data_IF_953458543200
#
_entry.id   IF_953458543200
#
_cell.length_a   1.000
_cell.length_b   1.000
_cell.length_c   1.000
_cell.angle_alpha   90.00
_cell.angle_beta   90.00
_cell.angle_gamma   90.00
#
_symmetry.space_group_name_H-M   'P 1'
#
loop_
_entity.id
_entity.type
_entity.pdbx_description
1 polymer ?
#
# COMPACT_ATOMS: atom_id res chain seq x y z
N UNK A 1 7.88 21.65 7.98
CA UNK A 1 8.50 20.57 8.78
C UNK A 1 10.18 21.12 8.79
N UNK A 2 11.00 20.03 9.39
CA UNK A 2 11.91 20.32 9.36
C UNK A 2 12.80 20.06 8.27
N UNK A 3 14.16 20.40 8.03
CA UNK A 3 14.88 19.72 7.09
C UNK A 3 15.73 19.00 7.96
N UNK A 4 16.20 17.57 8.04
CA UNK A 4 16.64 16.47 8.82
C UNK A 4 17.58 15.66 7.65
N UNK A 5 17.70 15.81 6.65
CA UNK A 5 18.08 14.95 5.09
C UNK A 5 19.80 14.50 5.49
N UNK A 6 19.75 13.03 5.25
CA UNK A 6 20.98 12.76 5.55
C UNK A 6 21.77 12.93 7.28
N UNK A 7 21.36 13.40 7.98
CA UNK A 7 21.48 13.73 9.49
C UNK A 7 21.74 12.18 9.93
N UNK A 8 23.08 12.33 10.82
CA UNK A 8 23.00 11.35 11.90
C UNK A 8 22.00 11.57 12.90
N UNK A 9 21.45 10.56 13.26
CA UNK A 9 20.41 10.95 14.16
C UNK A 9 20.61 8.93 15.44
N UNK A 10 21.77 8.42 14.77
CA UNK A 10 21.41 6.93 15.36
C UNK A 10 21.09 7.36 17.09
N UNK A 11 20.72 6.44 17.81
CA UNK A 11 20.47 6.26 18.98
C UNK A 11 19.69 7.39 19.70
N UNK A 12 19.40 8.28 19.20
CA UNK A 12 18.23 10.00 19.43
C UNK A 12 16.92 9.45 19.95
N UNK A 13 16.76 10.56 21.15
CA UNK A 13 15.72 10.31 22.02
C UNK A 13 14.84 11.08 21.25
N UNK A 14 14.18 10.44 20.23
CA UNK A 14 12.97 11.72 19.73
C UNK A 14 11.88 11.28 19.98
N UNK A 15 11.57 10.55 21.33
CA UNK A 15 10.35 10.35 21.65
C UNK A 15 9.59 10.49 21.91
N UNK A 16 8.37 11.12 21.31
CA UNK A 16 6.83 12.34 21.34
C UNK A 16 7.46 13.05 20.56
N UNK A 17 8.08 13.57 19.59
CA UNK A 17 8.88 14.23 19.02
C UNK A 17 7.62 14.66 17.65
N UNK A 18 7.50 16.01 17.68
CA UNK A 18 6.65 15.97 16.15
C UNK A 18 7.65 16.55 15.05
N UNK A 19 7.86 15.31 14.12
CA UNK A 19 8.31 15.52 13.08
C UNK A 19 7.54 15.21 11.69
N UNK A 20 6.09 15.43 11.65
CA UNK A 20 5.40 15.87 10.91
C UNK A 20 5.83 16.55 9.76
N UNK A 21 5.50 15.90 8.31
CA UNK A 21 5.91 16.53 7.25
C UNK A 21 7.73 16.59 7.54
N UNK A 22 8.13 16.67 8.30
CA UNK A 22 10.00 16.79 7.99
C UNK A 22 10.82 15.52 7.10
N UNK A 23 11.60 16.38 6.59
CA UNK A 23 12.38 15.64 5.37
C UNK A 23 13.54 14.61 6.07
N UNK A 24 13.57 13.94 6.13
CA UNK A 24 14.21 12.62 6.89
C UNK A 24 14.95 11.84 5.50
N UNK A 25 15.26 12.08 4.74
CA UNK A 25 15.78 11.18 3.41
C UNK A 25 17.26 11.15 3.36
N UNK A 26 17.21 9.39 3.39
CA UNK A 26 18.84 9.00 3.82
C UNK A 26 19.49 9.31 5.22
N UNK A 27 18.41 9.61 6.51
CA UNK A 27 18.82 10.42 7.59
C UNK A 27 19.25 8.57 8.35
N UNK A 28 20.43 8.43 9.19
CA UNK A 28 20.30 7.61 10.26
C UNK A 28 20.32 7.83 11.38
N UNK A 29 18.16 6.87 11.37
CA UNK A 29 17.54 6.53 12.84
C UNK A 29 18.14 5.42 13.47
N UNK A 30 19.34 4.60 13.09
CA UNK A 30 19.88 3.36 13.58
C UNK A 30 19.46 3.29 15.06
N UNK A 31 18.81 2.55 15.67
CA UNK A 31 18.65 2.47 17.24
C UNK A 31 17.91 3.32 17.94
N UNK A 32 17.62 4.60 16.89
CA UNK A 32 16.79 5.95 17.83
C UNK A 32 15.41 5.44 18.31
N UNK A 33 14.88 6.01 19.61
CA UNK A 33 13.95 5.94 19.93
C UNK A 33 12.74 6.87 19.66
N UNK A 34 11.96 6.54 18.53
CA UNK A 34 10.65 7.12 18.23
C UNK A 34 9.44 7.30 18.51
N UNK A 35 9.02 6.61 19.97
CA UNK A 35 8.07 5.92 20.78
C UNK A 35 7.59 6.90 20.76
N UNK A 36 6.14 7.08 20.24
CA UNK A 36 4.92 7.49 20.13
C UNK A 36 4.98 9.30 18.80
N UNK A 37 6.45 9.00 18.75
CA UNK A 37 6.32 10.28 18.00
C UNK A 37 5.53 10.43 16.45
N UNK A 38 5.68 11.80 16.30
CA UNK A 38 4.19 12.51 15.08
C UNK A 38 5.53 12.17 13.88
N UNK A 39 5.41 11.40 12.85
CA UNK A 39 5.79 11.38 11.65
C UNK A 39 4.90 11.20 10.49
N UNK A 40 3.77 12.06 10.36
CA UNK A 40 2.57 12.00 9.76
C UNK A 40 3.26 12.73 8.51
N UNK A 41 3.25 12.42 7.03
CA UNK A 41 3.98 12.93 5.77
C UNK A 41 5.36 13.43 5.65
N UNK A 42 5.69 12.76 6.94
CA UNK A 42 7.08 12.89 6.90
C UNK A 42 8.00 12.51 5.81
N UNK A 43 8.84 12.59 5.59
CA UNK A 43 9.70 11.58 4.24
C UNK A 43 11.01 11.15 4.91
N UNK A 44 10.88 9.82 5.05
CA UNK A 44 12.00 9.48 5.51
C UNK A 44 12.28 7.81 4.58
N UNK A 45 12.62 8.60 3.08
CA UNK A 45 12.79 7.44 2.16
C UNK A 45 14.28 7.29 2.16
N UNK A 46 14.67 5.90 2.03
CA UNK A 46 15.88 5.56 2.11
C UNK A 46 16.66 5.80 3.51
N UNK A 47 16.34 5.92 4.52
CA UNK A 47 16.67 6.24 6.09
C UNK A 47 16.95 5.05 6.51
N UNK A 48 18.09 4.78 7.21
CA UNK A 48 18.30 3.32 8.21
C UNK A 48 17.55 3.62 9.15
N UNK A 49 16.60 2.77 9.77
CA UNK A 49 15.56 2.79 10.85
C UNK A 49 15.86 1.25 11.33
N UNK A 50 16.73 0.86 11.33
CA UNK A 50 17.47 -0.69 11.92
C UNK A 50 17.58 -0.02 13.45
N UNK A 51 16.63 -1.12 14.30
CA UNK A 51 16.49 -1.23 15.71
C UNK A 51 16.07 -0.51 16.00
N UNK A 52 15.31 0.61 15.35
CA UNK A 52 14.75 2.13 15.99
C UNK A 52 13.22 1.30 16.54
N UNK A 53 13.15 2.00 17.58
CA UNK A 53 12.11 1.93 18.60
C UNK A 53 10.42 2.72 17.77
N UNK A 54 9.73 1.89 17.34
CA UNK A 54 8.84 3.17 16.15
C UNK A 54 7.09 2.73 17.32
N UNK A 55 7.76 2.21 18.30
CA UNK A 55 6.26 1.90 18.62
C UNK A 55 4.91 2.96 18.81
N UNK A 56 3.93 2.76 18.89
CA UNK A 56 2.43 4.01 19.06
C UNK A 56 3.18 4.96 17.79
N UNK A 57 4.50 5.28 17.34
CA UNK A 57 4.76 6.23 16.31
C UNK A 57 3.08 6.71 15.19
N UNK A 58 3.04 7.87 14.81
CA UNK A 58 2.11 7.91 13.58
C UNK A 58 2.69 8.63 12.46
N UNK A 59 3.15 7.42 11.53
CA UNK A 59 3.78 6.96 10.25
C UNK A 59 2.58 7.26 9.01
N UNK A 60 1.09 7.98 9.20
CA UNK A 60 0.42 8.56 8.60
C UNK A 60 1.00 9.39 7.41
N UNK A 61 0.83 9.08 6.00
CA UNK A 61 1.41 9.19 4.87
C UNK A 61 2.75 9.78 4.97
N UNK A 62 3.50 9.03 5.67
CA UNK A 62 4.82 9.21 5.62
C UNK A 62 5.17 8.49 4.33
N UNK A 63 6.46 9.02 3.84
CA UNK A 63 7.32 8.05 2.92
C UNK A 63 8.37 7.48 3.31
N UNK A 64 8.28 5.79 3.55
CA UNK A 64 9.27 5.07 3.86
C UNK A 64 10.36 4.27 2.68
N UNK A 65 9.60 4.51 1.24
CA UNK A 65 10.44 4.12 0.20
C UNK A 65 11.41 4.04 0.24
N UNK A 66 12.36 2.68 0.02
CA UNK A 66 13.80 2.21 0.41
C UNK A 66 14.32 1.95 1.43
N UNK A 67 13.57 2.47 2.50
CA UNK A 67 14.05 2.75 3.91
C UNK A 67 14.34 1.00 4.69
N UNK A 68 15.48 1.19 5.60
CA UNK A 68 15.47 -0.31 6.46
C UNK A 68 14.99 -0.13 7.37
N UNK A 69 14.00 -1.08 7.65
CA UNK A 69 13.51 -1.29 8.63
C UNK A 69 14.00 -2.72 9.66
N UNK A 70 15.01 -3.11 9.07
CA UNK A 70 15.56 -3.99 10.03
C UNK A 70 15.29 -4.44 11.98
N UNK A 71 14.58 -5.20 11.99
CA UNK A 71 14.83 -5.49 13.55
C UNK A 71 13.97 -4.03 14.33
N UNK A 72 13.45 -3.13 13.50
CA UNK A 72 12.82 -2.02 13.96
C UNK A 72 11.21 -2.78 14.69
N UNK A 73 11.10 -1.73 15.68
CA UNK A 73 9.17 -2.35 16.74
C UNK A 73 8.63 -1.52 16.11
N UNK A 74 7.26 -1.75 15.41
CA UNK A 74 6.51 -1.42 14.95
C UNK A 74 5.14 -1.33 15.65
N UNK A 75 5.11 -1.39 16.77
CA UNK A 75 4.33 -2.16 17.81
C UNK A 75 3.14 -0.72 17.32
N UNK A 76 2.12 -1.12 17.74
CA UNK A 76 1.11 -0.07 17.69
C UNK A 76 1.21 1.00 16.48
N UNK A 77 2.18 1.11 15.74
CA UNK A 77 2.31 1.83 14.62
C UNK A 77 1.36 2.31 13.79
N UNK A 78 1.15 3.27 13.56
CA UNK A 78 -0.03 3.50 12.40
C UNK A 78 0.98 4.12 10.94
N UNK A 79 0.59 2.92 10.09
CA UNK A 79 1.12 3.05 8.98
C UNK A 79 0.08 3.67 7.65
N UNK A 80 -0.95 3.90 8.38
CA UNK A 80 -2.43 4.32 7.26
C UNK A 80 -1.95 5.14 6.09
N UNK A 81 -1.63 4.47 4.87
CA UNK A 81 -1.04 5.37 3.66
C UNK A 81 -0.21 5.87 3.73
N UNK A 82 1.04 5.15 4.22
CA UNK A 82 2.30 5.11 4.14
C UNK A 82 3.02 4.72 3.07
N UNK A 83 3.65 5.01 2.26
CA UNK A 83 4.46 4.51 1.27
C UNK A 83 5.50 3.51 1.48
N UNK A 84 5.52 1.90 1.36
CA UNK A 84 6.50 1.30 1.89
C UNK A 84 6.98 0.45 0.32
N UNK A 85 6.96 1.38 -0.56
CA UNK A 85 7.73 0.78 -1.75
C UNK A 85 9.11 0.50 -1.38
N UNK A 86 9.57 -0.91 -1.66
CA UNK A 86 11.19 -1.35 -2.00
C UNK A 86 11.70 -1.03 -0.73
N UNK A 87 10.61 -0.75 0.64
CA UNK A 87 11.47 -1.00 1.93
C UNK A 87 11.98 -2.15 2.26
N UNK A 88 13.33 -2.55 2.68
CA UNK A 88 13.91 -3.34 3.25
C UNK A 88 13.65 -4.06 4.06
N UNK A 89 13.99 -5.31 4.18
CA UNK A 89 14.13 -5.96 5.76
C UNK A 89 12.50 -5.96 6.37
N UNK A 90 11.42 -5.57 5.80
CA UNK A 90 10.23 -5.37 6.86
C UNK A 90 9.70 -6.10 7.12
N UNK A 91 9.95 -7.48 6.78
CA UNK A 91 9.52 -9.16 7.35
C UNK A 91 10.69 -9.16 8.84
N UNK A 92 11.69 -8.71 9.02
CA UNK A 92 12.34 -8.30 10.00
C UNK A 92 11.89 -7.85 11.11
N UNK A 93 11.08 -6.78 10.70
CA UNK A 93 10.82 -5.91 11.75
C UNK A 93 9.12 -6.43 12.85
N UNK A 94 9.10 -5.78 14.29
CA UNK A 94 9.19 -6.94 15.38
C UNK A 94 7.60 -5.84 15.34
N UNK A 95 6.32 -6.70 15.53
CA UNK A 95 4.97 -6.51 16.03
C UNK A 95 4.10 -5.54 14.34
N UNK A 96 4.51 -5.82 13.62
CA UNK A 96 4.38 -5.00 11.84
C UNK A 96 3.17 -6.15 11.78
N UNK A 97 1.80 -5.62 12.54
CA UNK A 97 0.17 -6.01 12.33
C UNK A 97 -0.17 -5.25 11.48
N UNK A 98 -0.15 -5.41 9.88
CA UNK A 98 -1.24 -4.32 9.35
C UNK A 98 -2.43 -5.63 8.84
N UNK A 99 -3.42 -5.74 8.88
CA UNK A 99 -4.35 -6.66 8.42
C UNK A 99 -4.77 -6.04 6.84
N UNK A 100 -4.98 -7.35 6.18
CA UNK A 100 -5.56 -6.88 4.94
C UNK A 100 -6.56 -6.17 4.53
N UNK A 101 -6.62 -5.27 3.69
CA UNK A 101 -8.09 -4.74 3.49
C UNK A 101 -9.19 -5.42 2.63
N UNK A 102 -8.10 -6.24 1.68
CA UNK A 102 -9.60 -7.17 1.05
C UNK A 102 -9.47 -8.64 1.81
N UNK A 103 -10.45 -9.38 1.98
CA UNK A 103 -11.00 -10.44 3.01
C UNK A 103 -9.75 -11.60 2.15
N UNK A 104 -9.66 -12.34 3.41
CA UNK A 104 -8.30 -13.22 2.79
C UNK A 104 -8.46 -14.74 2.94
N UNK A 105 -9.77 -14.81 2.76
CA UNK A 105 -10.50 -16.31 2.37
C UNK A 105 -11.73 -15.82 1.74
N UNK A 106 -12.22 -17.21 0.60
CA UNK A 106 -13.24 -16.59 0.30
C UNK A 106 -13.64 -15.95 -0.83
N UNK A 107 -14.31 -16.50 -1.80
CA UNK A 107 -14.45 -14.87 -2.85
C UNK A 107 -15.12 -13.94 -2.58
N UNK A 108 -15.11 -12.71 -2.87
CA UNK A 108 -15.59 -11.55 -3.05
C UNK A 108 -15.67 -10.54 -4.51
N UNK A 109 -16.99 -9.42 -3.95
CA UNK A 109 -16.70 -8.49 -5.14
C UNK A 109 -15.97 -7.25 -4.77
N UNK A 110 -15.59 -7.12 -5.67
CA UNK A 110 -14.40 -5.93 -6.29
C UNK A 110 -14.76 -4.89 -7.42
N UNK A 111 -14.50 -3.39 -7.38
CA UNK A 111 -14.59 -2.25 -8.04
C UNK A 111 -13.05 -2.05 -8.79
N UNK A 112 -12.97 -1.82 -9.88
CA UNK A 112 -11.88 -1.39 -10.75
C UNK A 112 -12.03 -0.31 -11.64
N UNK A 113 -11.82 1.03 -11.28
CA UNK A 113 -11.92 1.94 -12.77
C UNK A 113 -10.72 1.83 -14.16
N UNK A 114 -11.76 1.96 -15.18
CA UNK A 114 -10.69 1.58 -16.29
C UNK A 114 -11.45 2.55 -17.58
N UNK A 115 -10.42 2.90 -18.28
CA UNK A 115 -11.14 3.64 -19.28
C UNK A 115 -12.80 4.39 -18.80
N UNK A 116 -12.81 5.53 -17.98
CA UNK A 116 -13.73 6.46 -17.13
C UNK A 116 -14.90 5.34 -17.06
N UNK A 117 -15.26 3.90 -16.42
CA UNK A 117 -15.83 2.57 -16.65
C UNK A 117 -15.04 2.98 -15.14
N UNK A 118 -16.64 1.48 -14.60
CA UNK A 118 -16.22 0.93 -13.53
C UNK A 118 -16.88 -0.67 -13.85
N UNK A 119 -15.29 -1.88 -13.79
CA UNK A 119 -15.07 -3.28 -13.75
C UNK A 119 -15.78 -3.35 -12.63
N UNK A 120 -17.00 -4.14 -12.34
CA UNK A 120 -17.24 -5.19 -11.29
C UNK A 120 -16.44 -6.33 -11.61
N UNK A 121 -15.57 -7.23 -10.38
CA UNK A 121 -15.02 -8.16 -10.51
C UNK A 121 -15.51 -8.86 -9.38
N UNK A 122 -15.34 -10.16 -9.83
CA UNK A 122 -15.42 -11.35 -9.01
C UNK A 122 -13.82 -11.88 -8.80
N UNK A 123 -13.46 -11.52 -7.54
CA UNK A 123 -12.04 -12.34 -6.56
C UNK A 123 -12.31 -14.11 -6.21
N UNK A 124 -12.17 -14.36 -6.91
CA UNK A 124 -12.16 -16.28 -6.61
C UNK A 124 -11.72 -16.36 -5.60
N UNK A 125 -11.85 -17.18 -5.13
CA UNK A 125 -11.44 -18.13 -3.67
C UNK A 125 -9.34 -18.29 -3.38
N UNK A 126 -9.49 -19.08 -4.87
CA UNK A 126 -7.83 -19.23 -4.70
C UNK A 126 -7.41 -18.40 -5.45
N UNK A 127 -7.75 -17.05 -5.99
CA UNK A 127 -6.58 -15.75 -5.77
C UNK A 127 -5.96 -15.68 -5.30
N UNK A 128 -4.88 -15.50 -5.45
CA UNK A 128 -3.46 -14.71 -4.35
C UNK A 128 -4.24 -13.01 -3.98
N UNK A 129 -4.44 -12.56 -3.57
CA UNK A 129 -4.56 -10.99 -3.01
C UNK A 129 -3.76 -10.41 -1.86
N UNK A 130 -3.67 -9.10 -2.53
CA UNK A 130 -2.73 -7.97 -1.10
C UNK A 130 -3.39 -6.74 -1.18
N UNK A 131 -3.07 -6.46 0.21
CA UNK A 131 -3.19 -4.82 0.24
C UNK A 131 -2.06 -4.65 0.97
N UNK A 132 -1.95 -2.90 0.44
CA UNK A 132 -0.82 -2.70 1.96
C UNK A 132 -0.96 -1.68 2.99
N UNK A 133 -1.09 -0.85 2.87
CA UNK A 133 -0.77 0.27 4.11
C UNK A 133 -2.43 1.14 3.60
N UNK A 134 -3.18 0.74 2.31
CA UNK A 134 -4.03 1.57 2.08
C UNK A 134 -5.28 0.92 2.01
N UNK A 135 -6.14 1.33 0.70
CA UNK A 135 -7.40 0.78 0.30
C UNK A 135 -7.21 -0.12 -0.58
N UNK A 136 -6.53 0.18 -1.28
CA UNK A 136 -5.91 -0.42 -2.52
C UNK A 136 -5.76 -1.67 -2.81
N UNK A 137 -6.15 -2.55 -3.28
CA UNK A 137 -6.17 -4.37 -3.06
C UNK A 137 -5.53 -4.43 -4.60
N UNK A 138 -5.05 -5.67 -4.48
CA UNK A 138 -4.56 -6.32 -6.14
C UNK A 138 -4.59 -7.78 -6.19
N UNK A 139 -5.37 -8.45 -7.05
CA UNK A 139 -5.00 -9.73 -7.05
C UNK A 139 -4.37 -10.08 -8.08
N UNK A 140 -4.10 -11.26 -8.61
CA UNK A 140 -3.40 -12.46 -9.68
C UNK A 140 -4.52 -12.04 -10.59
N UNK A 141 -5.67 -12.62 -10.26
CA UNK A 141 -6.98 -13.17 -11.12
C UNK A 141 -8.26 -12.90 -10.95
N UNK A 142 -8.91 -12.44 -11.65
CA UNK A 142 -10.63 -11.64 -11.57
C UNK A 142 -11.45 -12.11 -12.57
N UNK A 143 -12.72 -12.44 -12.05
CA UNK A 143 -13.99 -12.67 -13.00
C UNK A 143 -14.50 -11.34 -13.21
N UNK A 144 -14.54 -11.26 -14.89
CA UNK A 144 -15.46 -9.46 -14.75
C UNK A 144 -17.24 -9.64 -14.90
N UNK A 145 -17.51 -9.05 -14.41
CA UNK A 145 -19.05 -9.83 -13.80
C UNK A 145 -20.14 -8.59 -15.15
N UNK A 146 -19.54 -6.97 -14.96
CA UNK A 146 -20.24 -6.43 -15.39
C UNK A 146 -19.02 -5.55 -15.55
N UNK A 147 -19.79 -4.32 -16.65
CA UNK A 147 -19.06 -2.75 -17.00
C UNK A 147 -20.13 -1.34 -17.18
N UNK A 148 -20.19 -0.84 -16.25
CA UNK A 148 -20.66 0.33 -16.08
C UNK A 148 -20.40 1.53 -16.35
N UNK A 149 -21.19 2.51 -16.67
CA UNK A 149 -20.63 4.09 -16.41
C UNK A 149 -20.21 4.56 -15.19
N UNK A 150 -19.46 5.66 -14.82
CA UNK A 150 -19.49 6.09 -13.53
C UNK A 150 -21.01 6.37 -12.55
N UNK A 151 -21.77 6.19 -13.36
CA UNK A 151 -23.37 6.62 -12.97
C UNK A 151 -24.24 5.21 -12.57
N UNK A 152 -23.47 3.80 -12.91
CA UNK A 152 -23.69 2.96 -13.20
C UNK A 152 -24.69 2.69 -13.73
N UNK A 153 -25.16 2.98 -15.06
CA UNK A 153 -25.62 2.31 -16.52
C UNK A 153 -24.61 1.33 -17.19
N UNK A 154 -25.42 -0.03 -17.70
CA UNK A 154 -24.36 -0.59 -18.72
C UNK A 154 -23.44 0.42 -19.85
N UNK A 155 -22.15 0.10 -19.88
CA UNK A 155 -21.03 0.57 -20.45
C UNK A 155 -20.61 -0.14 -21.64
N UNK A 156 -21.19 -1.50 -22.00
CA UNK A 156 -20.82 -2.59 -23.01
C UNK A 156 -20.02 -3.75 -22.39
N UNK A 157 -19.48 -4.75 -23.07
CA UNK A 157 -19.20 -6.06 -22.34
C UNK A 157 -17.36 -6.07 -22.42
N UNK A 158 -16.90 -4.86 -23.33
CA UNK A 158 -15.46 -4.63 -23.30
C UNK A 158 -15.07 -3.30 -22.51
N UNK A 159 -13.57 -3.23 -21.47
CA UNK A 159 -12.81 -1.88 -21.52
C UNK A 159 -11.51 -2.50 -21.41
N UNK A 160 -10.53 -1.55 -22.14
CA UNK A 160 -8.89 -1.66 -21.82
C UNK A 160 -8.74 -1.05 -20.72
N UNK A 161 -7.14 -2.10 -19.70
CA UNK A 161 -6.78 -1.09 -18.60
C UNK A 161 -5.90 0.15 -19.11
N UNK A 162 -6.12 1.27 -18.07
CA UNK A 162 -5.59 2.99 -18.32
C UNK A 162 -4.19 2.69 -18.42
N UNK A 163 -3.15 1.35 -17.50
CA UNK A 163 -1.69 1.56 -17.45
C UNK A 163 -1.67 0.21 -18.89
N UNK A 164 -1.94 -0.56 -19.07
CA UNK A 164 -1.65 -1.33 -20.17
C UNK A 164 -2.90 -1.49 -21.17
N UNK A 165 -2.81 -1.02 -22.17
CA UNK A 165 -3.78 -1.33 -23.30
C UNK A 165 -4.13 -2.26 -23.85
N UNK A 166 -2.91 -3.73 -23.96
CA UNK A 166 -3.13 -4.54 -24.31
C UNK A 166 -4.23 -5.56 -23.38
N UNK A 167 -4.23 -5.17 -21.75
CA UNK A 167 -4.94 -5.96 -21.12
C UNK A 167 -6.41 -5.21 -21.48
N UNK A 168 -7.14 -6.38 -21.62
CA UNK A 168 -8.56 -6.18 -21.47
C UNK A 168 -9.36 -6.90 -20.57
N UNK A 169 -10.36 -6.38 -20.13
CA UNK A 169 -11.49 -6.60 -19.31
C UNK A 169 -12.99 -6.86 -20.17
N UNK A 170 -13.25 -8.00 -20.15
CA UNK A 170 -14.56 -8.54 -20.86
C UNK A 170 -15.20 -9.48 -20.24
N UNK A 171 -16.27 -8.96 -20.21
CA UNK A 171 -17.66 -9.64 -19.55
C UNK A 171 -17.55 -11.14 -19.36
N UNK A 172 -17.96 -11.79 -18.52
CA UNK A 172 -17.89 -13.34 -18.37
C UNK A 172 -16.72 -13.98 -18.19
N UNK A 173 -15.36 -13.50 -18.84
CA UNK A 173 -13.95 -13.94 -19.01
C UNK A 173 -13.41 -13.58 -17.78
N UNK A 174 -12.37 -14.65 -17.27
CA UNK A 174 -10.94 -14.44 -15.98
C UNK A 174 -10.20 -13.93 -16.83
N UNK A 175 -9.49 -12.50 -15.63
CA UNK A 175 -8.44 -12.25 -16.26
C UNK A 175 -7.24 -12.57 -15.23
N UNK A 176 -5.76 -12.41 -15.68
CA UNK A 176 -4.98 -13.38 -14.84
C UNK A 176 -3.89 -12.60 -15.33
N UNK A 177 -2.74 -12.12 -14.52
CA UNK A 177 -1.72 -11.44 -14.09
C UNK A 177 -0.43 -12.45 -13.98
N UNK A 178 0.15 -13.03 -14.66
CA UNK A 178 1.34 -14.39 -15.18
C UNK A 178 2.46 -13.56 -13.89
N UNK A 179 2.86 -12.21 -13.78
CA UNK A 179 3.97 -11.91 -13.12
C UNK A 179 3.04 -11.39 -11.67
N UNK A 180 2.21 -11.65 -11.56
CA UNK A 180 1.88 -10.77 -9.69
C UNK A 180 2.90 -11.16 -8.85
N UNK A 181 2.79 -9.73 -8.46
CA UNK A 181 3.95 -9.82 -7.29
C UNK A 181 3.94 -9.97 -5.83
N UNK A 182 3.72 -10.73 -5.00
CA UNK A 182 3.72 -11.72 -3.47
C UNK A 182 3.57 -10.28 -2.82
N UNK A 183 4.81 -9.70 -2.91
CA UNK A 183 5.62 -8.61 -1.72
C UNK A 183 4.14 -7.43 -1.86
N UNK A 184 3.36 -7.34 -0.74
CA UNK A 184 2.45 -6.83 -0.18
C UNK A 184 2.86 -5.44 -0.57
N UNK A 185 4.15 -4.77 0.03
CA UNK A 185 4.50 -3.74 0.33
C UNK A 185 4.50 -2.71 -1.16
N UNK A 186 4.53 -3.31 -2.39
CA UNK A 186 4.98 -2.69 -3.64
C UNK A 186 3.30 -2.49 -4.10
N UNK A 187 3.13 -1.37 -3.50
CA UNK A 187 1.56 -1.04 -4.10
C UNK A 187 1.28 -1.25 -5.61
N UNK A 188 2.05 -0.77 -6.06
CA UNK A 188 2.44 -0.60 -7.36
C UNK A 188 3.05 -2.00 -8.59
N UNK A 189 3.11 -2.64 -8.25
CA UNK A 189 3.49 -3.34 -8.95
C UNK A 189 2.47 -4.28 -9.66
N UNK A 190 2.99 -5.23 -10.42
CA UNK A 190 2.10 -6.20 -11.22
C UNK A 190 0.83 -6.51 -10.41
N UNK A 191 -0.50 -6.65 -11.10
CA UNK A 191 -1.66 -7.15 -10.27
C UNK A 191 -3.18 -6.78 -10.87
N UNK A 192 -4.53 -7.16 -10.31
CA UNK A 192 -5.27 -6.53 -10.65
C UNK A 192 -5.71 -5.41 -9.79
N UNK A 193 -5.69 -4.50 -9.66
CA UNK A 193 -5.99 -3.19 -9.15
C UNK A 193 -7.20 -2.87 -8.66
N UNK A 194 -7.71 -3.06 -7.53
CA UNK A 194 -8.99 -3.08 -7.33
C UNK A 194 -9.63 -2.35 -6.06
N UNK A 195 -11.09 -2.15 -5.73
CA UNK A 195 -11.29 -1.31 -4.25
C UNK A 195 -12.75 -2.53 -3.75
N UNK A 196 -12.63 -2.57 -2.86
CA UNK A 196 -14.13 -3.34 -2.52
C UNK A 196 -15.06 -2.69 -2.22
N UNK A 197 -14.98 -1.44 -2.05
CA UNK A 197 -16.08 -0.68 -2.28
C UNK A 197 -16.14 0.18 -3.51
N UNK A 198 -17.19 0.64 -4.48
CA UNK A 198 -17.43 1.09 -5.94
C UNK A 198 -17.43 2.70 -5.94
N UNK A 199 -17.79 3.30 -4.98
CA UNK A 199 -17.89 4.89 -4.78
C UNK A 199 -15.65 5.17 -4.65
N UNK A 200 -15.34 4.09 -3.89
CA UNK A 200 -13.59 4.13 -3.93
C UNK A 200 -13.42 3.72 -5.09
N UNK A 201 -13.53 2.97 -6.19
CA UNK A 201 -13.06 3.02 -7.53
C UNK A 201 -13.52 4.09 -8.45
N UNK A 202 -14.31 4.83 -8.18
CA UNK A 202 -14.94 6.02 -9.00
C UNK A 202 -14.51 7.19 -8.85
N UNK A 203 -14.05 7.31 -7.21
CA UNK A 203 -12.91 8.41 -6.91
C UNK A 203 -11.65 8.28 -7.67
N UNK A 204 -11.18 7.58 -7.90
CA UNK A 204 -9.39 7.08 -8.63
C UNK A 204 -9.36 7.40 -9.54
#
# INVERSE_FOLDING_TARGET
GANLSGADLSGADLSWADLSRADLRGANLSGANLRGANLSGANPSGANLRWANLRWANLRWADLSWADLSGADLSGANLRWADLSGVQHIESARNLFYPLTCPEKGEYTAFKKADEKIVELRIPADAKRLSATGRKCRANKAVVISITTLEGDPAGNEVRSDHDKSFAYRVGETVEVQNFDENRWNECAPGIHHYINREEAVRR
#
